data_IF_685615776187
#
_entry.id   IF_685615776187
#
_cell.length_a   1.000
_cell.length_b   1.000
_cell.length_c   1.000
_cell.angle_alpha   90.00
_cell.angle_beta   90.00
_cell.angle_gamma   90.00
#
_symmetry.space_group_name_H-M   'P 1'
#
loop_
_entity.id
_entity.type
_entity.pdbx_description
1 polymer ?
#
# COMPACT_ATOMS: atom_id res chain seq x y z
N UNK A 1 -9.47 -25.72 13.19
CA UNK A 1 -7.66 -24.72 13.68
C UNK A 1 -6.83 -24.63 13.02
N UNK A 2 -7.19 -23.53 11.73
CA UNK A 2 -6.10 -23.38 11.21
C UNK A 2 -4.48 -23.29 11.80
N UNK A 3 -3.68 -24.04 10.92
CA UNK A 3 -2.57 -23.65 11.79
C UNK A 3 -1.93 -22.65 11.44
N UNK A 4 -0.87 -21.88 12.44
CA UNK A 4 -0.39 -21.06 12.63
C UNK A 4 0.66 -20.60 11.31
N UNK A 5 1.19 -21.65 10.74
CA UNK A 5 2.02 -21.37 9.32
C UNK A 5 0.57 -20.77 7.81
N UNK A 6 -0.68 -21.29 7.99
CA UNK A 6 -1.39 -21.52 7.40
C UNK A 6 -1.95 -19.93 6.73
N UNK A 7 -2.38 -19.33 8.76
CA UNK A 7 -2.87 -18.01 8.97
C UNK A 7 -1.65 -16.94 8.29
N UNK A 8 -0.27 -17.46 8.76
CA UNK A 8 0.55 -15.93 8.42
C UNK A 8 0.72 -16.01 6.32
N UNK A 9 0.90 -17.18 5.59
CA UNK A 9 1.04 -17.14 4.50
C UNK A 9 -0.36 -16.72 3.62
N UNK A 10 -1.53 -17.08 3.99
CA UNK A 10 -2.51 -16.12 3.64
C UNK A 10 -2.94 -14.44 3.90
N UNK A 11 -2.42 -14.14 5.24
CA UNK A 11 -2.05 -12.67 5.89
C UNK A 11 -1.06 -11.65 4.70
N UNK A 12 0.03 -12.49 4.35
CA UNK A 12 0.91 -12.26 3.55
C UNK A 12 0.78 -11.90 2.05
N UNK A 13 -0.56 -12.88 1.70
CA UNK A 13 -0.89 -12.73 0.18
C UNK A 13 -1.93 -11.70 0.40
N UNK A 14 -2.70 -11.74 1.42
CA UNK A 14 -4.29 -10.35 1.39
C UNK A 14 -3.07 -8.85 1.63
N UNK A 15 -2.13 -8.74 2.41
CA UNK A 15 -1.70 -7.49 2.41
C UNK A 15 -0.60 -7.32 1.49
N UNK A 16 -0.02 -7.90 0.43
CA UNK A 16 0.95 -7.82 -0.44
C UNK A 16 -0.88 -7.50 -1.40
N UNK A 17 -1.59 -8.11 -1.74
CA UNK A 17 -2.88 -7.51 -2.57
C UNK A 17 -3.65 -6.22 -1.97
N UNK A 18 -3.97 -5.79 -0.65
CA UNK A 18 -4.39 -4.74 -0.30
C UNK A 18 -3.03 -3.37 -0.63
N UNK A 19 -2.11 -3.53 -0.26
CA UNK A 19 -0.94 -2.89 -0.64
C UNK A 19 -0.42 -2.23 -1.75
N UNK A 20 -0.71 -3.65 -3.03
CA UNK A 20 -1.00 -3.25 -4.88
C UNK A 20 -1.94 -2.45 -4.81
N UNK A 21 -3.33 -2.59 -4.53
CA UNK A 21 -4.03 -1.80 -4.87
C UNK A 21 -4.02 0.01 -3.95
N UNK A 22 -3.79 0.00 -2.82
CA UNK A 22 -3.52 1.09 -2.60
C UNK A 22 -2.53 1.78 -3.17
N UNK A 23 -1.25 1.10 -3.98
CA UNK A 23 -0.67 1.50 -4.89
C UNK A 23 -1.48 2.37 -5.93
N UNK A 24 -2.01 1.58 -6.35
CA UNK A 24 -2.87 2.04 -7.86
C UNK A 24 -3.49 3.21 -7.38
N UNK A 25 -4.86 3.14 -6.37
CA UNK A 25 -5.15 4.14 -5.97
C UNK A 25 -4.47 5.61 -5.77
N UNK A 26 -3.67 5.67 -4.69
CA UNK A 26 -2.80 6.45 -4.06
C UNK A 26 -1.77 7.31 -5.91
N UNK A 27 -1.46 5.88 -6.84
CA UNK A 27 -0.91 6.98 -8.20
C UNK A 27 -1.64 7.55 -8.99
N UNK A 28 -3.16 7.09 -8.86
CA UNK A 28 -4.24 7.92 -9.41
C UNK A 28 -4.47 9.15 -8.75
N UNK A 29 -4.34 9.22 -7.84
CA UNK A 29 -4.15 9.86 -6.28
C UNK A 29 -3.36 11.29 -7.00
N UNK A 30 -2.14 10.50 -6.89
CA UNK A 30 -0.93 11.81 -6.89
C UNK A 30 -0.69 12.01 -8.32
N UNK A 31 -1.04 11.48 -9.08
CA UNK A 31 -1.27 12.03 -10.49
C UNK A 31 -2.33 12.84 -10.54
N UNK A 32 -3.36 13.06 -10.71
CA UNK A 32 -4.45 14.16 -10.58
C UNK A 32 -3.82 15.68 -9.94
N UNK A 33 -3.04 14.95 -8.59
CA UNK A 33 -2.78 16.35 -7.32
C UNK A 33 -1.65 16.90 -8.33
N UNK A 34 -0.73 16.47 -8.84
CA UNK A 34 0.67 17.16 -9.80
C UNK A 34 -0.08 17.72 -10.59
N UNK A 35 -0.72 17.25 -11.95
CA UNK A 35 -0.91 17.46 -12.92
C UNK A 35 -1.85 18.72 -12.70
N UNK A 36 -2.86 18.71 -11.50
CA UNK A 36 -3.94 20.11 -11.68
C UNK A 36 -3.50 20.60 -10.64
N UNK A 37 -2.41 20.56 -9.90
CA UNK A 37 -1.93 21.41 -8.39
C UNK A 37 -0.43 22.14 -8.75
N UNK A 38 0.44 21.31 -9.43
CA UNK A 38 1.67 21.48 -9.29
C UNK A 38 2.19 21.89 -10.48
N UNK A 39 2.59 21.14 -11.69
CA UNK A 39 2.42 21.22 -12.69
C UNK A 39 2.48 20.04 -14.02
N UNK A 40 1.62 20.05 -15.25
CA UNK A 40 0.84 19.00 -15.33
C UNK A 40 2.18 17.93 -16.15
N UNK A 41 3.54 18.16 -16.26
CA UNK A 41 4.67 17.51 -16.58
C UNK A 41 5.14 16.76 -15.67
N UNK A 42 4.76 16.88 -14.33
CA UNK A 42 4.86 16.04 -13.33
C UNK A 42 3.78 15.09 -12.78
N UNK A 43 2.74 15.37 -13.35
CA UNK A 43 1.87 14.06 -12.91
C UNK A 43 2.18 13.03 -12.64
N UNK A 44 3.00 12.52 -14.02
CA UNK A 44 3.58 10.98 -13.88
C UNK A 44 4.51 10.52 -12.87
N UNK A 45 5.44 11.54 -12.55
CA UNK A 45 6.57 11.66 -10.89
C UNK A 45 5.31 11.90 -10.27
N UNK A 46 4.24 12.54 -9.76
CA UNK A 46 3.76 12.67 -8.49
C UNK A 46 2.95 11.08 -8.37
N UNK A 47 2.24 10.60 -9.42
CA UNK A 47 2.06 9.50 -9.23
C UNK A 47 3.05 8.41 -9.08
N UNK A 48 3.80 7.82 -9.18
CA UNK A 48 5.42 7.37 -8.63
C UNK A 48 4.87 7.09 -7.60
N UNK A 49 5.20 8.76 -6.72
CA UNK A 49 5.33 9.22 -5.29
C UNK A 49 4.25 8.66 -4.36
N UNK A 50 2.83 8.95 -4.92
CA UNK A 50 1.85 8.54 -4.48
C UNK A 50 1.68 7.37 -4.12
N UNK A 51 1.83 6.47 -5.35
CA UNK A 51 1.38 5.27 -5.06
C UNK A 51 2.36 4.68 -4.21
N UNK A 52 3.61 4.84 -4.38
CA UNK A 52 4.58 4.44 -3.58
C UNK A 52 4.67 4.74 -2.23
N UNK A 53 4.27 5.55 -1.64
CA UNK A 53 3.26 6.43 -0.16
C UNK A 53 2.43 5.51 0.05
N UNK A 54 1.16 5.57 -1.00
CA UNK A 54 0.20 4.63 -0.75
C UNK A 54 0.30 3.36 -0.08
N UNK A 55 1.30 2.27 -0.81
CA UNK A 55 1.99 1.43 -0.58
C UNK A 55 2.67 1.10 0.45
N UNK A 56 3.52 2.13 0.62
CA UNK A 56 4.13 1.51 2.27
C UNK A 56 3.32 1.74 3.44
N UNK A 57 2.76 2.93 3.13
CA UNK A 57 1.50 3.23 4.38
C UNK A 57 0.74 2.45 4.97
N UNK A 58 0.36 1.25 3.77
CA UNK A 58 -0.77 0.37 3.95
C UNK A 58 -0.14 -1.12 4.08
N UNK A 59 1.43 -1.36 3.38
CA UNK A 59 1.98 -2.16 4.03
C UNK A 59 2.64 -2.11 5.60
N UNK A 60 2.98 -1.28 5.65
CA UNK A 60 3.80 -0.63 7.14
C UNK A 60 1.92 -0.77 8.48
N UNK A 61 1.05 -0.29 8.24
CA UNK A 61 0.02 -0.85 8.87
C UNK A 61 -0.40 -1.88 9.57
N UNK A 62 -0.69 -2.85 8.22
CA UNK A 62 -0.80 -3.99 8.19
C UNK A 62 0.17 -4.88 9.00
N UNK A 63 1.51 -4.77 8.37
CA UNK A 63 2.54 -5.20 9.39
C UNK A 63 2.68 -5.19 10.92
N UNK A 64 2.27 -3.81 11.52
CA UNK A 64 2.35 -3.47 12.82
C UNK A 64 0.90 -4.45 13.24
N UNK A 65 0.03 -4.17 12.82
CA UNK A 65 -1.56 -4.76 13.46
C UNK A 65 -1.21 -6.42 13.57
N UNK A 66 -0.67 -7.03 12.69
CA UNK A 66 -0.58 -8.62 12.81
C UNK A 66 0.62 -8.51 13.76
N UNK A 67 1.45 -8.01 14.39
CA UNK A 67 2.29 -8.07 14.91
C UNK A 67 1.95 -7.80 16.62
N UNK A 68 1.06 -6.60 16.50
CA UNK A 68 0.40 -6.11 17.68
C UNK A 68 -0.68 -7.57 18.02
N UNK A 69 -1.29 -8.23 17.31
CA UNK A 69 -2.56 -9.81 17.36
C UNK A 69 -2.11 -10.86 17.68
N UNK A 70 -0.87 -11.17 17.03
CA UNK A 70 -0.85 -12.60 16.83
C UNK A 70 1.13 -12.85 17.48
N UNK A 71 1.83 -11.51 18.07
CA UNK A 71 3.35 -11.60 18.35
C UNK A 71 3.95 -11.52 16.86
N UNK A 72 5.59 -11.48 17.36
CA UNK A 72 6.54 -11.91 16.58
C UNK A 72 6.62 -13.48 15.47
#
# INVERSE_FOLDING_TARGET
METEPALRVRFERERRRAAFYSALAGGIAGIIIADMWVAPELGVVGGFLGGIFAYATIFAYETVMWRRNHGV
#
